data_IF_085326498107
#
_entry.id   IF_085326498107
#
_cell.length_a   1.000
_cell.length_b   1.000
_cell.length_c   1.000
_cell.angle_alpha   90.00
_cell.angle_beta   90.00
_cell.angle_gamma   90.00
#
_symmetry.space_group_name_H-M   'P 1'
#
loop_
_entity.id
_entity.type
_entity.pdbx_description
1 polymer ?
#
# COMPACT_ATOMS: atom_id res chain seq x y z
N UNK A 1 20.08 -69.55 -34.71
CA UNK A 1 20.19 -69.27 -33.31
C UNK A 1 20.73 -68.21 -32.86
N UNK A 2 19.74 -67.38 -32.69
CA UNK A 2 20.19 -66.21 -31.63
C UNK A 2 21.65 -65.42 -30.94
N UNK A 3 21.54 -64.31 -32.11
CA UNK A 3 22.18 -63.41 -31.36
C UNK A 3 21.67 -62.21 -30.99
N UNK A 4 22.02 -62.06 -29.34
CA UNK A 4 20.98 -61.42 -28.85
C UNK A 4 21.97 -59.98 -28.07
N UNK A 5 21.35 -58.94 -28.76
CA UNK A 5 21.90 -57.61 -28.69
C UNK A 5 21.54 -57.19 -27.11
N UNK A 6 22.46 -56.56 -26.25
CA UNK A 6 22.34 -56.38 -25.12
C UNK A 6 22.26 -54.75 -25.16
N UNK A 7 21.15 -54.08 -24.82
CA UNK A 7 20.89 -52.75 -24.51
C UNK A 7 21.35 -52.42 -23.19
N UNK A 8 22.43 -51.79 -23.12
CA UNK A 8 22.58 -51.09 -21.55
C UNK A 8 21.65 -49.92 -21.69
N UNK A 9 20.90 -49.55 -21.38
CA UNK A 9 19.93 -48.43 -20.65
C UNK A 9 20.36 -48.01 -19.07
N UNK A 10 21.34 -46.43 -19.48
CA UNK A 10 21.57 -45.60 -18.69
C UNK A 10 20.52 -45.03 -17.85
N UNK A 11 19.75 -45.61 -16.69
CA UNK A 11 18.96 -44.49 -15.97
C UNK A 11 19.97 -42.98 -15.27
N UNK A 12 19.84 -42.10 -15.55
CA UNK A 12 20.28 -40.67 -15.44
C UNK A 12 18.79 -40.23 -14.16
N UNK A 13 18.98 -41.14 -13.66
CA UNK A 13 18.48 -40.32 -12.08
C UNK A 13 18.56 -38.59 -11.72
N UNK A 14 17.69 -38.25 -12.56
CA UNK A 14 17.57 -36.56 -12.45
C UNK A 14 17.08 -36.22 -10.64
N UNK A 15 18.34 -36.18 -9.81
CA UNK A 15 17.57 -35.68 -8.34
C UNK A 15 16.87 -34.52 -8.50
N UNK A 16 15.92 -34.14 -8.73
CA UNK A 16 15.08 -32.78 -8.67
C UNK A 16 14.87 -32.31 -7.09
N UNK A 17 15.36 -31.54 -6.76
CA UNK A 17 15.47 -31.28 -5.17
C UNK A 17 14.17 -29.80 -5.66
N UNK A 18 12.96 -30.77 -5.24
CA UNK A 18 12.07 -29.87 -5.19
C UNK A 18 12.04 -29.56 -3.99
N UNK A 19 12.28 -28.17 -3.37
CA UNK A 19 12.08 -27.94 -1.88
C UNK A 19 10.73 -27.59 -1.72
N UNK A 20 10.06 -28.84 -0.96
CA UNK A 20 9.14 -28.59 -0.85
C UNK A 20 8.65 -26.82 -0.27
N UNK A 21 8.07 -26.10 -0.53
CA UNK A 21 7.67 -24.71 -0.15
C UNK A 21 6.63 -25.26 1.05
N UNK A 22 7.31 -24.59 2.28
CA UNK A 22 6.65 -24.65 3.49
C UNK A 22 5.78 -23.65 3.34
N UNK A 23 4.39 -24.12 2.82
CA UNK A 23 3.48 -22.93 3.14
C UNK A 23 3.20 -21.81 4.39
N UNK A 24 3.82 -20.82 4.41
CA UNK A 24 3.88 -19.78 5.32
C UNK A 24 2.54 -19.63 5.46
N UNK A 25 2.40 -19.71 7.07
CA UNK A 25 0.68 -19.88 7.71
C UNK A 25 0.34 -18.95 7.93
N UNK A 26 -1.47 -19.40 7.84
CA UNK A 26 -2.14 -18.35 7.65
C UNK A 26 -1.83 -16.45 8.29
N UNK A 27 -2.47 -15.76 7.51
CA UNK A 27 -2.22 -14.06 8.12
C UNK A 27 -3.72 -13.99 8.86
N UNK A 28 -3.10 -13.85 10.07
CA UNK A 28 -4.31 -13.32 11.12
C UNK A 28 -4.93 -11.58 10.86
N UNK A 29 -6.14 -11.71 11.70
CA UNK A 29 -6.54 -10.48 12.07
C UNK A 29 -6.15 -9.44 13.02
N UNK A 30 -5.25 -10.06 13.79
CA UNK A 30 -4.76 -8.87 15.30
C UNK A 30 -3.29 -9.09 15.48
N UNK A 31 -3.22 -8.40 16.28
CA UNK A 31 -1.74 -7.96 17.35
C UNK A 31 -1.68 -9.59 18.18
N UNK A 32 -0.81 -9.77 17.94
CA UNK A 32 -0.38 -10.35 19.55
C UNK A 32 -0.53 -9.55 20.23
N UNK A 33 -1.54 -10.17 21.85
CA UNK A 33 -1.64 -10.22 23.00
C UNK A 33 -0.37 -9.37 23.81
N UNK A 34 0.76 -9.48 23.60
CA UNK A 34 2.00 -8.92 23.95
C UNK A 34 2.43 -7.67 23.38
N UNK A 35 1.96 -7.53 22.15
CA UNK A 35 2.43 -6.47 21.22
C UNK A 35 1.83 -5.33 22.20
N UNK A 36 2.82 -4.38 22.08
CA UNK A 36 2.30 -2.83 22.88
C UNK A 36 1.06 -2.43 21.92
N UNK A 37 0.07 -2.22 22.89
CA UNK A 37 -1.15 -1.14 22.51
C UNK A 37 -1.00 0.30 21.80
N UNK A 38 -1.15 0.84 21.09
CA UNK A 38 -0.64 2.02 20.10
C UNK A 38 -1.76 2.52 19.77
N UNK A 39 -2.30 3.81 20.71
CA UNK A 39 -3.53 4.62 20.79
C UNK A 39 -3.42 5.25 19.09
N UNK A 40 -4.67 5.57 18.65
CA UNK A 40 -4.19 6.03 17.16
C UNK A 40 -4.70 7.87 17.80
N UNK A 41 -3.58 8.59 17.00
CA UNK A 41 -3.18 10.10 17.83
C UNK A 41 -4.09 10.47 17.16
N UNK A 42 -5.11 10.24 16.15
CA UNK A 42 -6.38 11.07 15.52
C UNK A 42 -7.57 10.68 16.59
N UNK A 43 -7.93 9.56 16.36
CA UNK A 43 -9.19 8.85 17.10
C UNK A 43 -9.22 8.78 18.33
N UNK A 44 -8.12 8.45 19.70
CA UNK A 44 -7.94 8.46 20.63
C UNK A 44 -8.30 7.05 20.83
N UNK A 45 -8.52 5.66 20.21
CA UNK A 45 -8.55 4.64 19.97
C UNK A 45 -7.24 3.60 19.70
N UNK A 46 -7.61 2.34 20.08
CA UNK A 46 -6.23 1.61 19.35
C UNK A 46 -6.19 1.37 18.61
N UNK A 47 -4.94 1.77 17.62
CA UNK A 47 -5.08 1.02 16.39
C UNK A 47 -5.28 -0.46 16.26
N UNK A 48 -6.17 -1.08 14.82
CA UNK A 48 -6.09 -2.19 14.29
C UNK A 48 -5.17 -2.67 13.48
N UNK A 49 -4.86 -3.91 13.65
CA UNK A 49 -3.69 -4.38 12.65
C UNK A 49 -3.66 -5.86 12.84
N UNK A 50 -2.66 -6.27 12.08
CA UNK A 50 -2.51 -7.90 12.06
C UNK A 50 -1.01 -8.05 12.28
N UNK A 51 -0.20 -9.01 12.66
CA UNK A 51 0.63 -9.73 13.06
C UNK A 51 0.88 -10.69 13.76
N UNK A 52 2.31 -11.64 14.17
CA UNK A 52 2.08 -12.83 14.59
C UNK A 52 3.60 -12.79 15.95
N UNK A 53 3.19 -13.50 17.09
CA UNK A 53 4.60 -13.53 17.63
C UNK A 53 5.30 -14.82 16.82
N UNK A 54 7.06 -14.81 16.90
CA UNK A 54 7.67 -16.11 16.22
C UNK A 54 8.74 -15.95 15.83
N UNK A 55 10.09 -16.59 14.69
CA UNK A 55 11.51 -16.17 14.46
C UNK A 55 10.91 -15.14 13.46
N UNK A 56 11.87 -14.76 13.40
CA UNK A 56 11.93 -13.82 11.84
C UNK A 56 13.79 -14.07 11.50
N UNK A 57 13.34 -14.30 10.25
CA UNK A 57 14.51 -14.40 9.31
C UNK A 57 15.06 -13.75 8.25
N UNK A 58 13.64 -12.91 7.76
CA UNK A 58 13.71 -11.88 6.99
C UNK A 58 13.29 -10.63 7.80
N UNK A 59 13.70 -9.38 6.57
CA UNK A 59 12.84 -7.94 7.31
C UNK A 59 11.88 -7.98 7.35
N UNK A 60 11.22 -7.68 7.91
CA UNK A 60 9.54 -7.84 8.54
C UNK A 60 8.76 -6.79 7.59
N UNK A 61 8.09 -7.06 7.27
CA UNK A 61 7.16 -6.40 6.00
C UNK A 61 5.87 -5.54 6.97
N UNK A 62 6.13 -4.35 6.48
CA UNK A 62 4.74 -3.02 7.03
C UNK A 62 3.78 -3.12 6.46
N UNK A 63 2.66 -3.45 6.20
CA UNK A 63 1.47 -2.70 4.94
C UNK A 63 0.85 -1.81 5.74
N UNK A 64 0.55 -0.94 4.44
CA UNK A 64 -0.69 0.44 4.98
C UNK A 64 -1.01 0.50 4.16
N UNK A 65 -2.69 0.32 4.52
CA UNK A 65 -3.94 0.58 3.27
C UNK A 65 -4.36 2.54 3.20
N UNK A 66 -4.88 2.46 1.93
CA UNK A 66 -5.37 3.35 1.48
C UNK A 66 -6.36 4.42 2.13
N UNK A 67 -6.91 5.79 2.23
CA UNK A 67 -7.44 6.39 2.17
C UNK A 67 -9.15 5.59 2.40
N UNK A 68 -9.54 5.69 3.81
CA UNK A 68 -11.14 4.79 3.79
C UNK A 68 -10.80 3.25 3.51
N UNK A 69 -9.99 2.73 4.25
CA UNK A 69 -9.75 1.58 3.45
C UNK A 69 -9.18 0.60 5.12
N UNK A 70 -8.69 -0.47 5.25
CA UNK A 70 -8.72 -1.42 6.50
C UNK A 70 -7.16 -1.79 6.36
N UNK A 71 -6.94 -2.29 7.19
CA UNK A 71 -5.36 -3.51 7.19
C UNK A 71 -6.40 -4.78 6.85
N UNK A 72 -7.58 -5.31 7.03
CA UNK A 72 -8.34 -6.59 6.76
C UNK A 72 -9.87 -6.44 6.47
N UNK A 73 -10.61 -7.19 6.01
CA UNK A 73 -11.84 -6.84 6.19
C UNK A 73 -12.68 -6.86 7.99
N UNK A 74 -13.14 -5.70 7.95
CA UNK A 74 -13.96 -5.39 9.47
C UNK A 74 -15.56 -5.42 9.44
N UNK A 75 -16.12 -5.44 10.88
CA UNK A 75 -17.57 -5.84 10.55
C UNK A 75 -18.45 -4.57 9.76
N UNK A 76 -17.91 -3.49 9.59
CA UNK A 76 -17.83 -1.70 9.45
C UNK A 76 -17.35 -1.70 8.12
N UNK A 77 -16.49 -2.69 7.58
CA UNK A 77 -15.90 -2.77 6.38
C UNK A 77 -15.25 -4.32 5.41
N UNK A 78 -17.23 -5.27 5.34
CA UNK A 78 -16.62 -6.29 5.02
C UNK A 78 -16.44 -6.08 3.49
N UNK A 79 -15.89 -5.47 2.85
CA UNK A 79 -15.83 -5.56 1.36
C UNK A 79 -14.43 -4.98 1.06
N UNK A 80 -12.93 -4.32 1.76
CA UNK A 80 -12.14 -3.20 1.74
C UNK A 80 -10.98 -4.47 2.63
N UNK A 81 -9.94 -3.94 2.97
CA UNK A 81 -9.28 -4.41 3.54
C UNK A 81 -7.76 -5.54 2.58
N UNK A 82 -7.55 -5.21 1.33
CA UNK A 82 -6.30 -6.04 0.48
C UNK A 82 -5.29 -6.16 1.00
N UNK A 83 -4.65 -5.08 1.33
CA UNK A 83 -3.50 -5.72 2.47
C UNK A 83 -3.32 -6.59 3.17
N UNK A 84 -4.11 -7.30 3.64
CA UNK A 84 -4.24 -8.77 4.13
C UNK A 84 -4.03 -9.30 3.11
N UNK A 85 -4.79 -9.25 1.84
CA UNK A 85 -4.95 -10.75 0.78
C UNK A 85 -3.31 -10.72 0.14
N UNK A 86 -2.76 -9.33 0.06
CA UNK A 86 -1.51 -9.14 -0.29
C UNK A 86 -0.41 -9.81 0.62
N UNK A 87 -1.02 -9.52 2.20
CA UNK A 87 0.34 -10.53 2.83
C UNK A 87 0.06 -11.68 2.90
N UNK A 88 -0.88 -12.58 2.60
CA UNK A 88 -1.17 -13.89 2.92
C UNK A 88 -0.58 -14.00 1.36
N UNK A 89 -0.32 -13.39 0.57
CA UNK A 89 0.28 -13.82 -0.70
C UNK A 89 1.65 -14.09 -1.01
N UNK A 90 2.03 -13.34 0.17
CA UNK A 90 3.74 -13.50 0.64
C UNK A 90 3.80 -14.40 1.80
N UNK A 91 2.89 -14.89 2.45
CA UNK A 91 3.14 -16.33 2.85
C UNK A 91 2.29 -17.46 2.58
N UNK A 92 2.24 -17.60 1.32
CA UNK A 92 1.72 -18.33 0.31
C UNK A 92 3.04 -18.70 -0.45
N UNK A 93 3.54 -17.67 -0.62
CA UNK A 93 5.42 -18.00 -0.96
C UNK A 93 6.59 -17.92 0.42
N UNK A 94 6.41 -18.61 1.16
CA UNK A 94 7.22 -18.67 2.27
C UNK A 94 7.81 -17.41 3.36
N UNK A 95 7.01 -16.58 3.24
CA UNK A 95 6.79 -15.52 4.39
C UNK A 95 6.29 -16.08 5.81
N UNK A 96 6.87 -15.64 7.27
CA UNK A 96 6.11 -16.53 8.16
C UNK A 96 4.93 -15.10 8.73
N UNK A 97 4.40 -15.64 9.25
CA UNK A 97 2.99 -14.45 9.85
C UNK A 97 3.88 -13.63 10.98
N UNK A 98 4.67 -13.69 11.43
CA UNK A 98 5.58 -13.18 12.24
C UNK A 98 6.48 -12.28 11.43
N UNK A 99 6.80 -11.87 10.51
CA UNK A 99 7.30 -11.35 9.54
C UNK A 99 6.16 -10.12 8.22
N UNK A 100 5.05 -10.63 8.94
CA UNK A 100 3.72 -9.52 8.22
C UNK A 100 2.63 -8.75 9.32
N UNK A 101 3.37 -7.75 9.27
CA UNK A 101 2.31 -6.74 9.68
C UNK A 101 1.72 -5.55 9.74
N UNK A 102 0.35 -5.72 9.36
CA UNK A 102 0.03 -4.66 9.17
C UNK A 102 -0.89 -3.78 9.88
N UNK A 103 -0.55 -1.96 9.47
CA UNK A 103 -1.43 -1.29 10.92
C UNK A 103 -2.65 -0.58 9.81
N UNK A 104 -3.88 -0.35 10.87
CA UNK A 104 -5.05 0.54 10.11
C UNK A 104 -4.80 1.59 10.88
N UNK A 105 -4.38 2.55 10.37
CA UNK A 105 -4.37 3.63 11.34
C UNK A 105 -5.30 5.21 10.77
N UNK A 106 -6.31 4.31 10.68
CA UNK A 106 -7.79 5.21 10.58
C UNK A 106 -9.21 4.83 10.93
N UNK A 107 -9.11 3.89 12.23
CA UNK A 107 -10.01 2.54 12.93
C UNK A 107 -10.34 2.08 11.68
N UNK A 108 -11.65 1.57 12.65
CA UNK A 108 -12.41 0.36 11.71
C UNK A 108 -13.59 0.99 11.05
N UNK A 109 -12.97 2.43 10.41
CA UNK A 109 -14.22 2.86 9.60
C UNK A 109 -15.68 3.16 10.42
N UNK A 110 -15.93 2.13 10.90
CA UNK A 110 -17.54 2.00 11.47
C UNK A 110 -18.31 3.82 11.68
N UNK A 111 -17.08 5.11 12.03
CA UNK A 111 -17.53 6.75 12.05
C UNK A 111 -18.24 6.95 10.37
N UNK A 112 -17.70 6.85 9.48
CA UNK A 112 -18.01 6.63 8.47
C UNK A 112 -19.66 6.62 8.26
N UNK A 113 -20.36 5.62 8.64
CA UNK A 113 -21.76 5.39 8.46
C UNK A 113 -22.49 6.18 9.49
N UNK A 114 -21.54 7.11 9.91
CA UNK A 114 -22.36 8.27 11.30
C UNK A 114 -22.54 9.23 10.46
N UNK A 115 -20.83 9.81 9.63
CA UNK A 115 -20.66 10.83 9.01
C UNK A 115 -19.16 10.55 7.86
N UNK A 116 -20.12 10.71 6.22
CA UNK A 116 -19.62 10.34 5.36
C UNK A 116 -18.56 11.13 5.54
N UNK A 117 -18.46 12.58 5.59
CA UNK A 117 -17.59 13.42 5.34
C UNK A 117 -16.39 13.36 5.97
N UNK A 118 -16.20 12.27 7.02
CA UNK A 118 -14.67 12.21 7.32
C UNK A 118 -14.10 11.50 6.76
N UNK A 119 -14.32 11.20 5.62
CA UNK A 119 -13.59 10.38 4.45
C UNK A 119 -12.49 11.45 3.93
N UNK A 120 -12.76 12.97 4.12
CA UNK A 120 -11.61 13.56 3.64
C UNK A 120 -11.22 14.73 5.08
N UNK A 121 -11.42 14.49 6.20
CA UNK A 121 -11.29 14.50 7.28
C UNK A 121 -10.05 14.65 8.17
N UNK A 122 -9.23 15.58 8.99
CA UNK A 122 -8.00 15.42 9.55
C UNK A 122 -7.65 14.23 10.03
N UNK A 123 -8.13 12.99 10.52
CA UNK A 123 -7.95 12.05 11.21
C UNK A 123 -7.56 10.92 9.35
N UNK A 124 -8.37 11.07 8.61
CA UNK A 124 -7.79 10.89 7.25
C UNK A 124 -7.07 11.05 6.28
N UNK A 125 -6.00 11.66 7.03
CA UNK A 125 -4.73 12.81 6.23
C UNK A 125 -3.44 12.21 6.22
N UNK A 126 -2.17 12.09 5.57
CA UNK A 126 -1.47 11.33 5.82
C UNK A 126 -0.57 12.21 7.35
N UNK A 127 -0.67 13.21 7.03
CA UNK A 127 0.12 13.98 8.47
C UNK A 127 -0.36 13.75 10.18
N UNK A 128 -1.73 13.42 10.10
CA UNK A 128 -2.11 13.17 11.13
C UNK A 128 -2.11 11.92 11.66
N UNK A 129 -1.99 11.39 10.28
CA UNK A 129 -1.43 9.56 10.48
C UNK A 129 0.54 9.33 11.06
N UNK A 130 1.06 9.93 10.88
CA UNK A 130 2.52 9.66 10.92
C UNK A 130 2.89 9.19 12.03
N UNK A 131 2.57 9.84 13.16
CA UNK A 131 2.35 9.19 14.98
C UNK A 131 2.54 8.31 14.87
N UNK A 132 1.19 7.31 14.40
CA UNK A 132 0.76 5.89 14.67
C UNK A 132 2.04 5.33 13.43
N UNK A 133 2.11 5.44 12.24
CA UNK A 133 3.41 4.53 12.17
C UNK A 133 5.12 4.83 12.50
N UNK A 134 5.09 5.46 13.12
CA UNK A 134 6.06 6.20 13.61
C UNK A 134 6.39 5.05 14.98
N UNK A 135 5.24 5.33 15.74
CA UNK A 135 4.80 4.14 17.01
C UNK A 135 4.82 2.49 16.45
N UNK A 136 4.10 2.52 15.54
CA UNK A 136 3.99 0.87 14.84
C UNK A 136 5.58 0.46 14.29
N UNK A 137 6.06 1.56 13.58
CA UNK A 137 7.05 0.73 13.00
C UNK A 137 8.47 0.36 13.88
N UNK A 138 8.54 1.20 15.49
CA UNK A 138 9.19 0.57 16.27
C UNK A 138 8.61 -0.11 17.50
N UNK A 139 7.73 -0.20 17.29
CA UNK A 139 6.79 -1.67 17.94
C UNK A 139 7.60 -2.83 17.18
N UNK A 140 6.99 -2.90 15.96
CA UNK A 140 7.25 -3.97 15.51
C UNK A 140 9.12 -3.98 14.85
N UNK A 141 9.21 -3.72 15.31
CA UNK A 141 11.13 -3.61 15.09
C UNK A 141 11.45 -4.23 16.47
N UNK A 142 11.01 -3.68 17.80
CA UNK A 142 11.59 -3.69 19.12
C UNK A 142 10.60 -5.37 19.06
N UNK A 143 9.53 -5.59 18.69
CA UNK A 143 8.89 -7.21 18.98
C UNK A 143 9.81 -7.89 17.83
N UNK A 144 10.30 -7.74 16.65
CA UNK A 144 10.74 -8.66 15.93
C UNK A 144 12.47 -8.84 16.21
N UNK A 145 13.22 -7.77 16.94
CA UNK A 145 14.66 -7.73 16.84
C UNK A 145 14.95 -7.20 15.70
N UNK A 146 14.11 -6.60 14.31
CA UNK A 146 14.72 -6.31 13.12
C UNK A 146 15.64 -4.35 13.11
N UNK A 147 16.58 -4.59 12.60
CA UNK A 147 17.07 -3.39 12.57
C UNK A 147 16.88 -2.18 11.40
N UNK A 148 16.08 -2.95 10.62
CA UNK A 148 15.04 -2.49 9.24
C UNK A 148 13.71 -3.00 9.06
N UNK A 149 12.69 -2.50 8.19
CA UNK A 149 11.51 -2.70 7.69
C UNK A 149 11.50 -2.65 6.24
N UNK A 150 10.85 -3.45 5.20
CA UNK A 150 10.10 -3.19 4.24
C UNK A 150 8.93 -2.65 4.64
N UNK A 151 8.16 -1.69 3.53
CA UNK A 151 7.01 -1.02 3.74
C UNK A 151 6.06 -1.72 2.58
N UNK A 152 4.47 -1.85 2.12
CA UNK A 152 4.04 -1.99 1.10
C UNK A 152 3.29 -1.07 1.53
N UNK A 153 3.16 -0.22 1.21
CA UNK A 153 1.61 0.84 1.14
C UNK A 153 0.86 1.11 -0.50
N UNK A 154 -0.57 0.99 -0.37
CA UNK A 154 -1.29 1.67 -1.46
C UNK A 154 -1.80 3.15 -1.09
N UNK A 155 -2.25 3.50 -1.98
CA UNK A 155 -2.97 4.87 -2.23
C UNK A 155 -2.85 5.75 -1.16
N UNK A 156 -3.09 6.36 -0.20
CA UNK A 156 -2.79 7.17 1.17
C UNK A 156 -1.36 6.64 2.07
N UNK A 157 -1.46 5.36 2.13
CA UNK A 157 -0.48 4.52 2.88
C UNK A 157 1.31 5.04 2.22
N UNK A 158 1.03 4.74 0.66
CA UNK A 158 2.29 5.45 0.03
C UNK A 158 2.74 7.06 0.63
N UNK A 159 2.23 7.80 0.43
CA UNK A 159 2.29 9.23 1.04
C UNK A 159 2.51 9.17 2.62
N UNK A 160 1.63 8.62 3.36
CA UNK A 160 2.12 8.25 4.64
C UNK A 160 3.28 8.07 5.09
N UNK A 161 3.95 6.57 4.09
CA UNK A 161 5.02 6.26 4.21
C UNK A 161 6.21 6.91 3.99
N UNK A 162 6.02 7.84 3.13
CA UNK A 162 6.89 9.24 2.49
C UNK A 162 7.15 10.13 3.87
N UNK A 163 5.75 10.68 3.53
CA UNK A 163 5.63 11.84 5.10
C UNK A 163 6.63 11.04 5.91
N UNK A 164 6.30 10.14 6.96
CA UNK A 164 6.41 9.63 8.03
C UNK A 164 8.71 9.71 7.87
N UNK A 165 8.67 8.83 6.55
CA UNK A 165 10.36 8.32 6.46
C UNK A 165 11.45 10.08 6.19
N UNK A 166 10.29 10.87 5.90
CA UNK A 166 10.87 12.36 5.61
C UNK A 166 11.05 13.12 7.08
N UNK A 167 10.13 12.94 7.83
CA UNK A 167 9.52 14.03 8.90
C UNK A 167 10.58 13.58 10.45
N UNK A 168 10.63 11.81 10.41
CA UNK A 168 12.07 11.55 10.74
C UNK A 168 13.16 11.13 10.60
N UNK A 169 13.23 11.16 9.53
CA UNK A 169 14.61 10.72 8.41
C UNK A 169 15.03 9.67 8.83
N UNK A 170 13.81 8.89 8.76
CA UNK A 170 13.60 7.30 9.15
C UNK A 170 14.05 6.38 7.73
N UNK A 171 15.10 6.90 6.70
CA UNK A 171 15.56 6.00 5.42
C UNK A 171 16.54 5.09 5.68
N UNK A 172 17.22 5.04 6.99
CA UNK A 172 18.23 4.09 7.82
C UNK A 172 16.90 2.77 8.27
N UNK A 173 16.05 3.00 8.38
CA UNK A 173 15.16 1.77 9.29
C UNK A 173 14.37 1.77 8.00
N UNK A 174 13.88 1.78 6.38
CA UNK A 174 13.30 0.79 5.83
C UNK A 174 14.62 0.88 4.62
N UNK A 175 14.17 -0.79 4.27
CA UNK A 175 15.12 -1.03 3.43
C UNK A 175 14.31 -1.25 1.86
N UNK A 176 13.15 -1.38 1.93
CA UNK A 176 12.40 -1.13 0.69
C UNK A 176 11.05 -0.56 1.13
N UNK A 177 10.77 0.24 -0.02
CA UNK A 177 8.99 1.03 -0.30
C UNK A 177 8.60 -0.05 -1.65
N UNK A 178 7.51 -0.96 -1.07
CA UNK A 178 6.76 -0.73 -2.38
C UNK A 178 5.84 0.15 -2.27
N UNK A 179 5.50 1.25 -3.33
CA UNK A 179 4.38 2.05 -3.45
C UNK A 179 3.44 2.00 -4.71
N UNK A 180 2.60 1.20 -4.54
CA UNK A 180 1.22 0.82 -5.14
C UNK A 180 0.17 2.01 -4.95
N UNK A 181 0.11 2.81 -6.47
CA UNK A 181 -0.54 3.62 -6.71
C UNK A 181 -0.81 4.79 -5.88
N UNK A 182 0.27 5.16 -5.40
CA UNK A 182 0.48 6.34 -4.33
C UNK A 182 0.35 7.75 -4.84
N UNK A 183 -0.70 8.74 -4.07
CA UNK A 183 -1.59 10.21 -4.61
C UNK A 183 -0.05 10.88 -4.34
N UNK A 184 1.43 10.86 -5.09
CA UNK A 184 2.42 11.27 -4.87
C UNK A 184 2.36 13.07 -5.29
N UNK A 185 2.28 13.11 -5.97
CA UNK A 185 1.48 14.35 -6.24
C UNK A 185 0.18 15.23 -6.94
N UNK A 186 -0.29 14.38 -6.16
CA UNK A 186 -1.97 14.76 -5.93
C UNK A 186 -3.03 14.05 -7.06
N UNK A 187 -4.35 14.28 -6.45
CA UNK A 187 -5.49 13.51 -6.73
C UNK A 187 -6.57 14.59 -7.42
N UNK A 188 -7.60 14.12 -8.68
CA UNK A 188 -8.39 14.92 -9.02
C UNK A 188 -9.44 14.95 -8.08
N UNK A 189 -10.10 14.08 -7.39
CA UNK A 189 -11.09 14.12 -6.36
C UNK A 189 -11.31 15.49 -5.82
N UNK A 190 -10.08 16.45 -5.50
CA UNK A 190 -10.49 17.54 -5.14
C UNK A 190 -10.29 18.62 -5.87
N UNK A 191 -10.89 19.06 -6.91
CA UNK A 191 -11.44 19.70 -7.93
C UNK A 191 -12.74 20.32 -6.94
N UNK A 192 -12.20 21.51 -7.23
CA UNK A 192 -13.63 22.68 -6.91
C UNK A 192 -14.56 22.95 -7.78
N UNK A 193 -14.30 22.29 -8.71
CA UNK A 193 -15.69 22.54 -10.27
C UNK A 193 -16.88 21.73 -9.61
N UNK A 194 -18.40 22.48 -9.89
CA UNK A 194 -19.63 21.62 -9.43
C UNK A 194 -19.95 20.49 -10.22
N UNK A 195 -18.70 20.24 -11.27
CA UNK A 195 -18.79 18.56 -11.69
C UNK A 195 -18.09 18.06 -10.65
N UNK A 196 -16.94 18.35 -9.79
CA UNK A 196 -17.00 17.30 -9.33
C UNK A 196 -17.91 16.47 -7.83
N UNK A 197 -18.34 15.35 -7.84
CA UNK A 197 -19.39 15.16 -7.35
C UNK A 197 -18.51 14.12 -6.02
N UNK A 198 -17.22 14.33 -5.89
CA UNK A 198 -16.90 13.89 -4.76
C UNK A 198 -16.85 15.01 -3.88
N UNK A 199 -17.27 16.41 -4.22
CA UNK A 199 -17.49 17.46 -3.03
C UNK A 199 -18.74 17.00 -2.01
N UNK A 200 -19.65 16.02 -2.69
CA UNK A 200 -20.92 15.92 -1.85
C UNK A 200 -20.69 15.41 -0.81
N UNK A 201 -21.38 15.10 0.26
CA UNK A 201 -20.94 14.39 1.26
C UNK A 201 -21.86 12.89 1.19
N UNK A 202 -22.45 12.49 0.40
CA UNK A 202 -22.36 11.36 -0.17
C UNK A 202 -21.14 10.46 -0.66
N UNK A 203 -20.61 11.20 -1.33
CA UNK A 203 -18.76 11.05 -1.75
C UNK A 203 -17.71 11.08 -1.45
N UNK A 204 -18.31 11.30 0.14
CA UNK A 204 -17.05 11.28 1.49
C UNK A 204 -16.58 13.47 1.60
N UNK A 205 -17.11 14.12 0.81
CA UNK A 205 -17.04 15.82 1.34
C UNK A 205 -15.41 16.02 0.81
N UNK A 206 -14.58 15.60 -0.21
CA UNK A 206 -13.60 15.87 -0.93
C UNK A 206 -13.41 17.73 -1.50
N UNK A 207 -14.01 18.28 -0.42
CA UNK A 207 -14.11 19.91 -0.63
C UNK A 207 -12.73 20.57 -0.83
N UNK A 208 -12.40 21.68 -1.13
CA UNK A 208 -11.02 22.04 -1.18
C UNK A 208 -10.91 22.27 0.06
N UNK A 209 -11.28 22.80 0.89
CA UNK A 209 -11.08 22.88 1.93
C UNK A 209 -10.99 21.67 3.17
N UNK A 210 -11.81 20.30 2.57
CA UNK A 210 -11.29 19.27 3.57
C UNK A 210 -9.86 19.11 3.47
N UNK A 211 -9.68 18.84 4.82
CA UNK A 211 -8.25 18.28 5.14
C UNK A 211 -7.79 17.60 4.05
N UNK A 212 -7.86 16.25 3.84
CA UNK A 212 -6.94 15.59 2.76
C UNK A 212 -6.72 16.46 1.31
N UNK A 213 -8.04 16.89 1.06
CA UNK A 213 -7.90 18.06 -0.56
C UNK A 213 -6.82 19.03 0.15
N UNK A 214 -6.06 19.63 1.37
CA UNK A 214 -5.69 20.55 2.19
C UNK A 214 -4.06 19.99 1.44
N UNK A 215 -3.58 18.71 1.66
CA UNK A 215 -2.90 17.59 1.77
C UNK A 215 -2.30 17.55 0.00
N UNK A 216 -3.36 16.72 -0.59
CA UNK A 216 -3.16 15.84 -1.77
C UNK A 216 -3.99 16.68 -3.18
N UNK A 217 -4.95 17.82 -3.29
CA UNK A 217 -5.41 18.49 -4.05
C UNK A 217 -4.89 18.76 -5.11
N UNK A 218 -3.52 19.11 -4.89
CA UNK A 218 -2.48 19.80 -5.86
C UNK A 218 -1.22 19.55 -5.60
N UNK A 219 -0.02 18.88 -6.65
CA UNK A 219 1.10 18.90 -6.56
C UNK A 219 1.90 20.31 -6.25
N UNK A 220 0.99 21.25 -5.78
CA UNK A 220 1.41 22.84 -5.20
C UNK A 220 0.38 22.97 -3.88
N UNK A 221 0.04 22.28 -3.40
CA UNK A 221 0.09 22.45 -1.89
C UNK A 221 0.90 22.61 -1.03
N UNK A 222 1.28 23.22 0.26
CA UNK A 222 2.22 23.36 0.93
C UNK A 222 2.42 21.56 1.35
N UNK A 223 2.00 21.18 1.77
CA UNK A 223 2.55 19.59 2.29
C UNK A 223 3.33 19.40 0.71
N UNK A 224 2.65 18.86 -0.48
CA UNK A 224 3.06 17.93 -1.61
C UNK A 224 4.37 18.56 -1.99
N UNK A 225 4.82 19.88 -1.76
CA UNK A 225 5.51 20.65 -2.43
C UNK A 225 6.55 20.07 -0.89
N UNK A 226 6.83 20.13 0.18
CA UNK A 226 7.47 19.90 1.24
C UNK A 226 8.02 18.25 0.74
N UNK A 227 6.97 17.42 0.50
CA UNK A 227 7.15 15.91 0.09
C UNK A 227 7.89 16.02 -0.95
N UNK A 228 8.07 16.25 -1.98
CA UNK A 228 8.74 16.26 -2.85
C UNK A 228 9.82 17.15 -3.23
N UNK A 229 9.93 18.17 -2.18
CA UNK A 229 11.37 18.82 -2.31
C UNK A 229 12.66 18.37 -2.09
N UNK A 230 13.26 17.99 -3.59
CA UNK A 230 15.21 17.18 -3.22
C UNK A 230 14.36 16.03 -4.58
N UNK A 231 15.42 14.77 -3.94
CA UNK A 231 15.13 13.62 -4.31
C UNK A 231 13.83 12.89 -4.13
N UNK A 232 13.47 12.08 -4.82
CA UNK A 232 11.81 11.44 -4.67
C UNK A 232 12.17 9.81 -3.83
N UNK A 233 13.87 10.01 -3.94
CA UNK A 233 14.32 8.83 -3.53
C UNK A 233 15.62 9.05 -2.72
N UNK A 234 15.64 9.54 -2.03
CA UNK A 234 16.36 10.33 -0.71
C UNK A 234 17.29 9.16 0.55
N UNK A 235 18.23 9.12 0.52
CA UNK A 235 18.75 7.97 1.24
C UNK A 235 18.79 6.45 0.91
N UNK A 236 19.10 5.49 2.01
CA UNK A 236 19.13 4.23 1.41
C UNK A 236 18.12 3.26 1.29
N UNK A 237 16.50 3.88 1.35
CA UNK A 237 15.56 3.09 0.98
C UNK A 237 15.28 3.29 -0.72
N UNK A 238 15.32 1.87 -1.10
CA UNK A 238 15.23 1.68 -2.63
C UNK A 238 13.66 1.57 -2.51
N UNK A 239 13.02 2.09 -3.79
CA UNK A 239 11.70 2.78 -3.89
C UNK A 239 11.33 1.53 -5.33
N UNK A 240 10.27 0.74 -5.16
CA UNK A 240 9.54 0.39 -6.22
C UNK A 240 7.91 1.35 -6.72
N UNK A 241 7.46 1.86 -7.91
CA UNK A 241 6.56 2.31 -8.16
C UNK A 241 5.71 1.15 -8.87
N UNK A 242 3.99 0.81 -8.59
CA UNK A 242 3.42 0.24 -9.34
C UNK A 242 2.37 1.08 -9.35
N UNK A 243 2.02 1.01 -10.59
CA UNK A 243 1.15 2.19 -11.06
C UNK A 243 -0.41 1.90 -12.24
N UNK A 244 -1.32 2.42 -12.35
CA UNK A 244 -2.19 2.25 -13.19
C UNK A 244 -1.82 3.20 -14.05
N UNK A 245 -1.78 2.87 -15.40
CA UNK A 245 -1.34 3.82 -16.69
C UNK A 245 -2.03 4.08 -17.71
N UNK A 246 -3.36 3.14 -17.46
CA UNK A 246 -4.46 3.39 -18.26
C UNK A 246 -5.64 4.50 -17.90
N UNK A 247 -6.03 4.14 -16.82
CA UNK A 247 -7.25 5.12 -16.05
C UNK A 247 -7.30 4.88 -14.21
N UNK A 248 -7.31 5.33 -13.56
CA UNK A 248 -7.92 5.26 -12.50
C UNK A 248 -8.83 6.94 -11.81
N UNK A 249 -9.71 6.10 -10.82
CA UNK A 249 -10.79 7.87 -10.88
C UNK A 249 -10.32 8.67 -9.47
N UNK A 250 -8.72 8.51 -9.38
CA UNK A 250 -8.12 9.38 -8.31
C UNK A 250 -7.19 9.95 -9.34
N UNK A 251 -7.09 9.72 -10.51
CA UNK A 251 -5.52 10.27 -10.87
C UNK A 251 -6.20 10.70 -12.68
N UNK A 252 -7.48 10.08 -13.27
CA UNK A 252 -7.54 10.43 -14.42
C UNK A 252 -8.97 10.92 -14.75
N UNK A 253 -8.98 12.13 -15.66
CA UNK A 253 -10.21 12.44 -15.57
C UNK A 253 -11.25 11.76 -16.95
N UNK A 254 -11.01 10.29 -16.73
CA UNK A 254 -12.03 9.02 -17.33
C UNK A 254 -12.44 8.23 -16.44
N UNK A 255 -13.42 7.77 -17.39
CA UNK A 255 -14.16 6.10 -16.73
C UNK A 255 -13.44 5.30 -16.13
N UNK A 256 -13.70 4.88 -14.69
CA UNK A 256 -12.91 4.06 -14.25
C UNK A 256 -14.20 3.11 -13.04
N UNK A 257 -14.10 1.82 -13.74
CA UNK A 257 -15.00 1.18 -13.15
C UNK A 257 -16.54 1.82 -13.03
N UNK A 258 -17.08 2.11 -11.93
CA UNK A 258 -18.52 2.31 -10.82
C UNK A 258 -17.82 4.35 -11.11
N UNK A 259 -17.12 4.37 -11.20
CA UNK A 259 -17.01 6.07 -10.90
C UNK A 259 -16.74 6.72 -12.44
N UNK A 260 -17.61 7.78 -12.76
CA UNK A 260 -17.73 8.68 -13.54
C UNK A 260 -16.50 10.33 -13.47
N UNK A 261 -16.25 10.19 -14.88
CA UNK A 261 -15.24 11.34 -15.06
C UNK A 261 -15.69 12.53 -14.48
N UNK A 262 -14.50 12.89 -13.56
CA UNK A 262 -14.59 14.75 -12.91
C UNK A 262 -13.42 15.16 -13.59
N UNK A 263 -13.83 16.19 -13.70
CA UNK A 263 -12.87 17.78 -14.40
C UNK A 263 -11.58 17.64 -13.99
N UNK A 264 -10.13 17.12 -14.47
CA UNK A 264 -9.10 17.45 -14.62
C UNK A 264 -8.08 19.19 -13.95
N UNK A 265 -8.82 19.64 -12.96
CA UNK A 265 -8.47 20.57 -11.92
C UNK A 265 -7.81 20.10 -10.71
N UNK A 266 -6.67 21.09 -10.06
CA UNK A 266 -6.59 21.11 -9.27
C UNK A 266 -7.49 21.66 -7.85
N UNK A 267 -6.74 21.40 -6.74
CA UNK A 267 -7.52 22.52 -5.71
C UNK A 267 -7.42 23.88 -5.54
N UNK A 268 -7.08 24.78 -6.62
CA UNK A 268 -7.01 25.94 -6.55
C UNK A 268 -7.91 26.31 -8.00
N UNK A 269 -8.46 25.25 -8.83
CA UNK A 269 -8.89 25.55 -9.75
C UNK A 269 -8.25 25.33 -10.64
N UNK A 270 -7.16 25.59 -11.27
CA UNK A 270 -6.46 25.27 -11.98
C UNK A 270 -6.46 23.91 -12.93
N UNK A 271 -6.14 23.68 -14.12
CA UNK A 271 -6.06 22.56 -14.88
C UNK A 271 -4.68 22.11 -14.87
N UNK A 272 -5.23 20.70 -14.38
CA UNK A 272 -3.89 19.76 -14.08
C UNK A 272 -3.34 18.37 -14.36
N UNK A 273 -2.56 17.61 -14.79
CA UNK A 273 -2.65 16.52 -15.57
C UNK A 273 -2.31 15.55 -14.06
N UNK A 274 -3.19 14.66 -13.58
CA UNK A 274 -2.19 13.66 -12.64
C UNK A 274 -2.28 12.06 -12.91
N UNK A 275 -2.56 12.03 -14.28
CA UNK A 275 -1.89 10.72 -14.48
C UNK A 275 -0.79 10.41 -14.47
N UNK A 276 0.41 10.88 -13.70
CA UNK A 276 1.63 10.37 -13.62
C UNK A 276 1.94 10.94 -11.89
N UNK A 277 0.71 10.84 -11.15
CA UNK A 277 0.70 11.63 -10.06
C UNK A 277 1.20 10.38 -9.04
N UNK A 278 1.12 8.77 -9.59
CA UNK A 278 1.65 7.70 -8.76
C UNK A 278 3.31 7.23 -8.69
N UNK A 279 3.80 8.45 -9.96
CA UNK A 279 5.27 7.91 -10.04
C UNK A 279 5.92 8.97 -8.87
N UNK A 280 7.18 8.42 -9.02
CA UNK A 280 8.45 9.02 -7.88
C UNK A 280 9.68 8.71 -8.72
N UNK A 281 10.32 10.19 -9.09
CA UNK A 281 11.55 10.35 -10.05
C UNK A 281 12.98 9.81 -9.34
N UNK A 282 13.10 8.56 -9.73
CA UNK A 282 14.39 7.80 -9.51
C UNK A 282 14.22 6.70 -8.86
N UNK A 283 12.67 6.08 -8.62
CA UNK A 283 12.60 4.78 -8.27
C UNK A 283 12.50 3.80 -9.63
N UNK A 284 12.75 2.32 -9.53
CA UNK A 284 11.86 1.49 -10.00
C UNK A 284 10.55 1.63 -10.31
N UNK A 285 9.89 1.31 -11.60
CA UNK A 285 8.80 1.56 -11.99
C UNK A 285 8.50 0.22 -12.87
N UNK A 286 7.01 -0.11 -12.56
CA UNK A 286 5.88 -1.26 -13.04
C UNK A 286 4.84 -0.41 -13.37
N UNK A 287 4.48 -0.08 -14.92
CA UNK A 287 3.06 -0.01 -15.14
C UNK A 287 2.12 -0.81 -15.56
N UNK A 288 1.10 -0.73 -15.26
CA UNK A 288 0.08 -2.10 -15.23
C UNK A 288 -1.54 -1.50 -16.10
N UNK A 289 -1.92 -2.01 -16.35
CA UNK A 289 -2.94 -1.95 -17.71
C UNK A 289 -4.04 -2.65 -17.03
N UNK A 290 -5.96 -2.53 -17.32
CA UNK A 290 -6.67 -3.36 -17.07
C UNK A 290 -6.75 -3.93 -15.82
N UNK A 291 -6.47 -3.24 -14.46
CA UNK A 291 -6.62 -3.87 -13.19
C UNK A 291 -7.74 -3.38 -12.40
N UNK A 292 -8.72 -2.86 -13.45
CA UNK A 292 -10.01 -3.21 -12.94
C UNK A 292 -10.46 -4.26 -12.80
N UNK A 293 -10.01 -5.57 -13.60
CA UNK A 293 -10.90 -7.07 -13.30
C UNK A 293 -10.21 -7.69 -12.31
N UNK A 294 -9.69 -7.34 -11.54
CA UNK A 294 -9.46 -7.30 -9.64
C UNK A 294 -9.78 -6.94 -9.00
N UNK A 295 -10.85 -5.83 -8.79
CA UNK A 295 -12.13 -5.02 -8.41
C UNK A 295 -13.27 -5.70 -8.90
N UNK A 296 -13.50 -6.56 -7.88
CA UNK A 296 -14.72 -7.66 -8.16
C UNK A 296 -16.07 -6.73 -7.65
N UNK A 297 -15.89 -5.79 -7.34
CA UNK A 297 -17.25 -4.65 -6.21
C UNK A 297 -17.83 -3.76 -7.18
N UNK A 298 -16.06 -2.73 -7.73
CA UNK A 298 -16.61 -1.47 -8.24
C UNK A 298 -16.45 -1.37 -9.80
N UNK A 299 -15.01 -2.39 -10.12
CA UNK A 299 -14.50 -2.79 -11.22
C UNK A 299 -13.42 -1.10 -11.71
N UNK A 300 -12.81 -0.73 -10.27
CA UNK A 300 -11.72 0.18 -10.09
C UNK A 300 -10.50 -0.16 -10.32
N UNK A 301 -9.80 0.16 -11.49
CA UNK A 301 -8.05 0.00 -11.43
C UNK A 301 -7.26 0.69 -9.97
N UNK A 302 -7.79 1.56 -9.67
CA UNK A 302 -7.19 1.72 -8.60
C UNK A 302 -7.37 0.77 -7.42
N UNK A 303 -7.97 0.23 -7.51
CA UNK A 303 -8.39 -0.35 -6.36
C UNK A 303 -7.76 -1.97 -6.22
N UNK A 304 -8.72 -2.88 -7.45
CA UNK A 304 -8.05 -3.55 -8.80
C UNK A 304 -6.47 -4.03 -8.05
N UNK A 305 -5.47 -2.25 -8.83
CA UNK A 305 -4.29 -3.03 -8.84
C UNK A 305 -4.23 -3.65 -7.28
N UNK A 306 -4.35 -3.33 -6.40
CA UNK A 306 -3.71 -4.01 -5.11
C UNK A 306 -3.92 -5.35 -5.02
N UNK A 307 -5.04 -5.87 -5.54
CA UNK A 307 -5.67 -7.28 -5.65
C UNK A 307 -4.90 -7.94 -7.27
N UNK A 308 -3.75 -7.88 -7.30
CA UNK A 308 -3.53 -8.18 -8.96
C UNK A 308 -2.13 -9.11 -8.59
N UNK A 309 -2.84 -10.23 -9.18
CA UNK A 309 -1.44 -10.96 -9.28
C UNK A 309 0.03 -10.19 -9.51
N UNK A 310 -0.26 -9.54 -10.62
CA UNK A 310 1.20 -8.98 -11.39
C UNK A 310 2.00 -7.77 -10.59
N UNK A 311 0.87 -7.65 -9.30
CA UNK A 311 1.34 -6.48 -8.05
C UNK A 311 2.13 -7.35 -7.33
N UNK A 312 1.27 -8.52 -6.68
CA UNK A 312 1.90 -9.55 -5.66
C UNK A 312 3.09 -10.28 -6.07
N UNK A 313 3.14 -10.64 -7.12
CA UNK A 313 4.66 -11.04 -7.95
C UNK A 313 5.57 -10.12 -7.70
N UNK A 314 5.22 -9.31 -8.44
CA UNK A 314 6.33 -8.07 -8.21
C UNK A 314 6.96 -7.82 -7.20
N UNK A 315 5.79 -7.25 -6.34
CA UNK A 315 5.81 -7.05 -4.48
C UNK A 315 7.15 -8.37 -4.06
N UNK A 316 6.42 -9.58 -4.49
CA UNK A 316 7.53 -10.87 -3.98
C UNK A 316 8.92 -10.75 -4.15
N UNK A 317 9.08 -10.33 -5.40
CA UNK A 317 10.35 -10.34 -6.28
C UNK A 317 11.20 -8.99 -6.16
N UNK A 318 10.53 -7.78 -5.50
CA UNK A 318 11.08 -7.40 -5.35
C UNK A 318 11.29 -7.15 -4.14
N UNK A 319 10.75 -7.50 -3.03
CA UNK A 319 10.98 -7.80 -1.44
C UNK A 319 12.04 -8.69 -1.62
N UNK A 320 12.39 -9.70 -2.21
CA UNK A 320 13.71 -10.77 -2.32
C UNK A 320 14.39 -10.21 -2.67
N UNK A 321 14.71 -9.78 -3.72
CA UNK A 321 15.77 -9.13 -4.50
C UNK A 321 17.26 -9.46 -3.59
N UNK A 322 18.06 -9.47 -4.00
CA UNK A 322 19.37 -8.99 -3.25
C UNK A 322 19.73 -7.91 -3.29
N UNK A 323 20.38 -7.20 -2.37
CA UNK A 323 21.17 -5.67 -2.68
C UNK A 323 21.89 -6.23 -3.33
N UNK A 324 22.13 -4.92 -4.17
CA UNK A 324 23.70 -4.71 -4.92
C UNK A 324 24.86 -4.77 -3.97
N UNK A 325 25.55 -5.26 -4.30
CA UNK A 325 26.76 -5.68 -3.52
C UNK A 325 27.43 -4.28 -3.43
N UNK A 326 28.03 -3.48 -2.42
CA UNK A 326 28.09 -2.07 -2.39
C UNK A 326 29.69 -2.12 -2.49
#
# INVERSE_FOLDING_TARGET
MTRWMRIAVALCAALGFAGAARAGGVVGTSLPADFPVINDASLGVPVIGFGAPGPVVRTPVIFLHGNNDVPFPTACQPFVGKMHALAQSLADQGYSPSELWGLGYQGDQCDLLADNTRRSAAAHTATANVEDLRRFVHAVMAYTGAREVDIVGHSLGVVLAREWMRDDKAWRLVRRLVAIDGPNHGIVNCSPSPLNYYQLAAFGGFTPQSAVCQELGSPHTPFLRRLNRGSDTQGSTRILVIRNADTSFVYFSAQDGFFTPVPAMDVYGNPNDFSMSAALRGADQLDLTGQGVYDLILGTTHLGILNSPQTWQATFEYLQAASPRR
#
